data_IF_850911384998
#
_entry.id   IF_850911384998
#
_cell.length_a   1.000
_cell.length_b   1.000
_cell.length_c   1.000
_cell.angle_alpha   90.00
_cell.angle_beta   90.00
_cell.angle_gamma   90.00
#
_symmetry.space_group_name_H-M   'P 1'
#
loop_
_entity.id
_entity.type
_entity.pdbx_description
1 polymer ?
2 non-polymer ?
3 non-polymer ?
4 non-polymer ?
5 non-polymer ?
6 non-polymer ?
7 non-polymer ?
8 non-polymer ?
9 non-polymer ?
10 water ?
#
# COMPACT_ATOMS: atom_id res chain seq x y z
N UNK A 11 21.15 8.70 10.74
CA UNK A 11 20.82 10.12 10.71
C UNK A 11 19.72 10.45 9.69
N UNK A 12 19.30 9.47 8.90
CA UNK A 12 18.23 9.70 7.94
C UNK A 12 16.88 9.32 8.54
N UNK A 13 15.85 10.07 8.20
CA UNK A 13 14.50 9.62 8.49
C UNK A 13 14.31 8.25 7.86
N UNK A 14 13.63 7.37 8.58
CA UNK A 14 13.33 6.03 8.10
C UNK A 14 11.81 5.92 8.06
N UNK A 15 11.24 5.81 6.89
CA UNK A 15 9.79 5.76 6.73
C UNK A 15 9.40 4.30 6.53
N UNK A 16 8.65 3.74 7.50
CA UNK A 16 8.29 2.33 7.50
C UNK A 16 6.92 2.16 6.86
N UNK A 17 6.91 1.63 5.65
CA UNK A 17 5.71 1.43 4.84
C UNK A 17 5.38 -0.04 4.83
N UNK A 18 4.10 -0.36 4.96
CA UNK A 18 3.62 -1.73 4.86
C UNK A 18 2.60 -1.82 3.74
N UNK A 19 2.80 -2.80 2.86
CA UNK A 19 1.87 -3.11 1.80
C UNK A 19 0.89 -4.13 2.33
N UNK A 20 -0.41 -3.84 2.21
CA UNK A 20 -1.45 -4.77 2.60
C UNK A 20 -2.44 -4.85 1.45
N UNK A 21 -3.24 -5.90 1.47
CA UNK A 21 -4.21 -6.17 0.42
C UNK A 21 -4.31 -7.65 0.19
N UNK A 22 -5.43 -8.06 -0.39
CA UNK A 22 -5.64 -9.47 -0.61
C UNK A 22 -4.77 -10.02 -1.75
N UNK A 23 -4.88 -11.32 -2.00
CA UNK A 23 -3.95 -11.98 -2.91
C UNK A 23 -4.10 -11.50 -4.34
N UNK A 24 -2.97 -11.35 -5.02
CA UNK A 24 -2.96 -11.10 -6.44
C UNK A 24 -3.29 -9.67 -6.82
N UNK A 25 -3.39 -8.77 -5.85
CA UNK A 25 -3.78 -7.40 -6.18
C UNK A 25 -2.66 -6.59 -6.76
N UNK A 26 -1.41 -6.95 -6.48
CA UNK A 26 -0.24 -6.25 -6.96
C UNK A 26 0.67 -5.70 -5.88
N UNK A 27 0.60 -6.22 -4.65
CA UNK A 27 1.51 -5.71 -3.62
C UNK A 27 2.96 -5.87 -4.04
N UNK A 28 3.33 -7.07 -4.47
CA UNK A 28 4.70 -7.34 -4.85
C UNK A 28 5.07 -6.63 -6.13
N UNK A 29 4.20 -6.65 -7.12
CA UNK A 29 4.51 -5.96 -8.36
C UNK A 29 4.72 -4.48 -8.12
N UNK A 30 3.89 -3.85 -7.29
CA UNK A 30 4.11 -2.44 -7.00
C UNK A 30 5.44 -2.23 -6.33
N UNK A 31 5.73 -3.07 -5.33
CA UNK A 31 6.98 -2.95 -4.58
C UNK A 31 8.19 -3.10 -5.48
N UNK A 32 8.16 -4.10 -6.36
CA UNK A 32 9.31 -4.40 -7.19
C UNK A 32 9.45 -3.40 -8.33
N UNK A 33 8.34 -2.83 -8.80
CA UNK A 33 8.43 -1.72 -9.74
C UNK A 33 9.09 -0.53 -9.07
N UNK A 34 8.66 -0.20 -7.85
CA UNK A 34 9.26 0.91 -7.12
C UNK A 34 10.74 0.65 -6.87
N UNK A 35 11.07 -0.55 -6.42
CA UNK A 35 12.45 -0.83 -6.02
C UNK A 35 13.38 -0.99 -7.20
N UNK A 36 12.95 -1.71 -8.24
CA UNK A 36 13.87 -2.21 -9.24
C UNK A 36 13.48 -1.84 -10.65
N UNK A 37 12.40 -1.09 -10.84
CA UNK A 37 12.03 -0.55 -12.14
C UNK A 37 11.61 -1.64 -13.13
N UNK A 38 11.10 -2.75 -12.61
CA UNK A 38 10.75 -3.93 -13.39
C UNK A 38 9.34 -4.34 -13.01
N UNK A 39 8.55 -4.74 -14.00
CA UNK A 39 7.25 -5.35 -13.81
C UNK A 39 7.47 -6.84 -13.68
N UNK A 40 7.22 -7.37 -12.49
CA UNK A 40 7.51 -8.74 -12.13
C UNK A 40 6.19 -9.46 -11.98
N UNK A 41 5.98 -10.46 -12.83
CA UNK A 41 4.66 -11.03 -12.95
C UNK A 41 4.51 -12.38 -12.28
N UNK A 42 5.61 -12.92 -11.76
CA UNK A 42 5.61 -14.28 -11.23
C UNK A 42 6.19 -14.34 -9.82
N UNK A 43 6.02 -13.31 -9.02
CA UNK A 43 6.65 -13.30 -7.71
C UNK A 43 5.87 -14.21 -6.74
N UNK A 44 6.60 -15.13 -6.08
CA UNK A 44 5.98 -16.14 -5.23
C UNK A 44 4.87 -15.55 -4.37
N UNK A 45 3.62 -16.01 -4.53
CA UNK A 45 2.52 -15.38 -3.78
C UNK A 45 2.63 -15.49 -2.28
N UNK A 46 3.34 -16.49 -1.77
CA UNK A 46 3.46 -16.67 -0.33
C UNK A 46 4.71 -16.05 0.26
N UNK A 47 5.51 -15.33 -0.52
CA UNK A 47 6.77 -14.80 -0.03
C UNK A 47 6.59 -13.37 0.44
N UNK A 48 6.83 -13.13 1.71
CA UNK A 48 6.91 -11.78 2.23
C UNK A 48 8.35 -11.35 2.25
N UNK A 49 8.57 -10.05 2.10
CA UNK A 49 9.94 -9.58 2.14
C UNK A 49 9.94 -8.10 2.50
N UNK A 50 11.07 -7.64 3.00
CA UNK A 50 11.32 -6.25 3.33
C UNK A 50 12.33 -5.71 2.34
N UNK A 51 12.17 -4.46 1.99
CA UNK A 51 13.03 -3.75 1.09
C UNK A 51 13.38 -2.40 1.69
N UNK A 52 14.60 -1.97 1.49
CA UNK A 52 15.00 -0.67 1.97
C UNK A 52 15.75 0.05 0.87
N UNK A 53 15.48 1.33 0.72
CA UNK A 53 16.09 2.14 -0.31
C UNK A 53 16.25 3.55 0.21
N UNK A 54 17.38 4.18 -0.12
CA UNK A 54 17.51 5.60 0.08
C UNK A 54 16.83 6.32 -1.07
N UNK A 55 16.00 7.30 -0.74
CA UNK A 55 15.32 8.09 -1.75
C UNK A 55 15.32 9.54 -1.30
N UNK A 56 15.20 10.43 -2.26
CA UNK A 56 15.18 11.85 -1.99
C UNK A 56 13.73 12.31 -2.04
N UNK A 57 13.17 12.58 -0.86
CA UNK A 57 11.77 12.95 -0.69
C UNK A 57 11.71 14.46 -0.52
N UNK A 58 11.13 15.15 -1.51
CA UNK A 58 11.03 16.60 -1.46
C UNK A 58 12.38 17.22 -1.09
N UNK A 59 13.45 16.66 -1.67
CA UNK A 59 14.78 17.19 -1.45
C UNK A 59 15.50 16.72 -0.20
N UNK A 60 14.88 15.88 0.63
CA UNK A 60 15.50 15.35 1.84
C UNK A 60 15.85 13.90 1.58
N UNK A 61 17.11 13.54 1.79
CA UNK A 61 17.47 12.13 1.71
C UNK A 61 16.85 11.40 2.90
N UNK A 62 16.09 10.36 2.61
CA UNK A 62 15.45 9.53 3.62
C UNK A 62 15.66 8.07 3.21
N UNK A 63 15.32 7.19 4.11
CA UNK A 63 15.25 5.77 3.79
C UNK A 63 13.80 5.33 3.87
N UNK A 64 13.36 4.59 2.88
CA UNK A 64 12.07 3.93 2.92
C UNK A 64 12.32 2.47 3.18
N UNK A 65 11.52 1.90 4.07
CA UNK A 65 11.51 0.48 4.33
C UNK A 65 10.12 0.02 3.95
N UNK A 66 10.04 -0.99 3.09
CA UNK A 66 8.76 -1.49 2.61
C UNK A 66 8.64 -2.93 3.05
N UNK A 67 7.62 -3.23 3.81
CA UNK A 67 7.27 -4.61 4.11
C UNK A 67 6.18 -5.02 3.14
N UNK A 68 6.56 -5.93 2.26
CA UNK A 68 5.64 -6.48 1.25
C UNK A 68 5.04 -7.73 1.87
N UNK A 69 3.83 -7.59 2.44
CA UNK A 69 3.24 -8.69 3.17
C UNK A 69 2.62 -9.66 2.19
N UNK A 70 2.54 -10.91 2.60
CA UNK A 70 2.05 -11.98 1.74
C UNK A 70 1.02 -12.83 2.45
N UNK A 71 0.50 -12.38 3.58
CA UNK A 71 -0.62 -13.03 4.22
C UNK A 71 -0.33 -14.33 4.91
N UNK A 72 0.94 -14.70 5.05
CA UNK A 72 1.26 -16.02 5.57
C UNK A 72 1.19 -16.09 7.09
N UNK A 73 1.49 -15.00 7.79
CA UNK A 73 1.43 -15.03 9.24
C UNK A 73 -0.03 -15.01 9.69
N UNK A 74 -0.47 -16.12 10.26
CA UNK A 74 -1.85 -16.21 10.72
C UNK A 74 -1.96 -16.00 12.22
N UNK A 75 -0.86 -16.05 12.95
CA UNK A 75 -0.92 -15.83 14.40
C UNK A 75 -1.12 -14.35 14.66
N UNK A 76 -2.25 -14.04 15.28
CA UNK A 76 -2.73 -12.66 15.33
C UNK A 76 -1.76 -11.77 16.07
N UNK A 77 -1.15 -12.26 17.14
CA UNK A 77 -0.24 -11.40 17.91
C UNK A 77 0.97 -11.02 17.08
N UNK A 78 1.46 -11.96 16.28
CA UNK A 78 2.63 -11.72 15.45
C UNK A 78 2.30 -10.75 14.35
N UNK A 79 1.17 -10.97 13.67
CA UNK A 79 0.81 -10.05 12.62
C UNK A 79 0.51 -8.65 13.17
N UNK A 80 -0.09 -8.56 14.35
CA UNK A 80 -0.31 -7.25 14.97
C UNK A 80 1.01 -6.57 15.31
N UNK A 81 2.02 -7.32 15.74
CA UNK A 81 3.35 -6.76 15.92
C UNK A 81 3.90 -6.18 14.62
N UNK A 82 3.72 -6.89 13.50
CA UNK A 82 4.15 -6.34 12.22
C UNK A 82 3.42 -5.03 11.92
N UNK A 83 2.10 -5.01 12.15
CA UNK A 83 1.38 -3.78 11.89
C UNK A 83 1.87 -2.65 12.79
N UNK A 84 2.15 -2.96 14.05
CA UNK A 84 2.52 -1.93 15.00
C UNK A 84 3.82 -1.26 14.60
N UNK A 85 4.71 -2.02 13.94
CA UNK A 85 5.99 -1.48 13.48
C UNK A 85 5.82 -0.52 12.33
N UNK A 86 4.76 -0.66 11.55
CA UNK A 86 4.58 0.19 10.39
C UNK A 86 4.15 1.58 10.77
N UNK A 87 4.60 2.53 9.97
CA UNK A 87 4.23 3.92 10.12
C UNK A 87 3.19 4.37 9.11
N UNK A 88 3.17 3.75 7.94
CA UNK A 88 2.16 4.07 6.96
C UNK A 88 1.85 2.84 6.15
N UNK A 89 0.67 2.86 5.52
CA UNK A 89 0.14 1.68 4.85
C UNK A 89 -0.33 2.02 3.46
N UNK A 90 0.05 1.18 2.50
CA UNK A 90 -0.58 1.17 1.19
C UNK A 90 -1.55 0.01 1.19
N UNK A 91 -2.84 0.34 1.13
CA UNK A 91 -3.90 -0.64 1.19
C UNK A 91 -4.37 -0.87 -0.24
N UNK A 92 -3.89 -1.96 -0.83
CA UNK A 92 -4.01 -2.19 -2.25
C UNK A 92 -5.17 -3.13 -2.52
N UNK A 93 -5.93 -2.83 -3.56
CA UNK A 93 -6.86 -3.77 -4.15
C UNK A 93 -6.65 -3.74 -5.65
N UNK A 94 -7.24 -4.71 -6.34
CA UNK A 94 -7.22 -4.71 -7.78
C UNK A 94 -8.53 -4.16 -8.30
N UNK A 95 -8.48 -3.19 -9.21
CA UNK A 95 -9.72 -2.70 -9.79
C UNK A 95 -10.46 -3.79 -10.54
N UNK A 96 -9.80 -4.89 -10.87
CA UNK A 96 -10.43 -5.97 -11.62
C UNK A 96 -11.06 -7.03 -10.73
N UNK A 97 -11.00 -6.89 -9.41
CA UNK A 97 -11.54 -7.92 -8.52
C UNK A 97 -12.31 -7.23 -7.39
N UNK A 98 -13.64 -7.24 -7.50
CA UNK A 98 -14.46 -6.58 -6.49
C UNK A 98 -14.21 -7.12 -5.10
N UNK A 99 -14.00 -8.43 -4.97
CA UNK A 99 -13.79 -9.02 -3.66
C UNK A 99 -12.54 -8.46 -2.99
N UNK A 100 -11.53 -8.08 -3.77
CA UNK A 100 -10.33 -7.48 -3.19
C UNK A 100 -10.59 -6.08 -2.67
N UNK A 101 -11.49 -5.35 -3.32
CA UNK A 101 -11.94 -4.07 -2.80
C UNK A 101 -12.70 -4.27 -1.50
N UNK A 102 -13.61 -5.25 -1.47
CA UNK A 102 -14.34 -5.50 -0.23
C UNK A 102 -13.38 -5.83 0.92
N UNK A 103 -12.32 -6.57 0.60
CA UNK A 103 -11.36 -7.01 1.59
C UNK A 103 -10.61 -5.85 2.24
N UNK A 104 -10.51 -4.71 1.57
CA UNK A 104 -9.77 -3.60 2.14
C UNK A 104 -10.31 -3.18 3.49
N UNK A 105 -11.61 -3.37 3.73
CA UNK A 105 -12.18 -2.97 5.01
C UNK A 105 -11.51 -3.70 6.15
N UNK A 106 -11.17 -4.97 5.94
CA UNK A 106 -10.57 -5.76 7.01
C UNK A 106 -9.17 -5.25 7.31
N UNK A 107 -8.39 -4.94 6.27
CA UNK A 107 -7.06 -4.41 6.51
C UNK A 107 -7.13 -3.08 7.24
N UNK A 108 -8.08 -2.23 6.87
CA UNK A 108 -8.26 -0.96 7.56
C UNK A 108 -8.53 -1.19 9.04
N UNK A 109 -9.44 -2.10 9.35
CA UNK A 109 -9.76 -2.37 10.75
C UNK A 109 -8.57 -2.95 11.49
N UNK A 110 -7.81 -3.84 10.84
CA UNK A 110 -6.65 -4.42 11.49
C UNK A 110 -5.64 -3.35 11.84
N UNK A 111 -5.42 -2.41 10.91
CA UNK A 111 -4.47 -1.34 11.14
C UNK A 111 -4.97 -0.44 12.26
N UNK A 112 -6.25 -0.09 12.23
CA UNK A 112 -6.80 0.80 13.23
C UNK A 112 -6.77 0.19 14.62
N UNK A 113 -7.05 -1.10 14.73
CA UNK A 113 -7.04 -1.72 16.05
C UNK A 113 -5.65 -1.62 16.66
N UNK A 114 -4.61 -1.73 15.84
CA UNK A 114 -3.25 -1.72 16.35
C UNK A 114 -2.70 -0.31 16.51
N UNK A 115 -2.91 0.55 15.51
CA UNK A 115 -2.34 1.89 15.51
C UNK A 115 -3.21 2.88 16.31
N UNK A 116 -4.50 2.59 16.46
CA UNK A 116 -5.43 3.34 17.30
C UNK A 116 -5.50 4.80 16.90
N UNK A 117 -5.35 5.06 15.60
CA UNK A 117 -5.31 6.44 15.12
C UNK A 117 -5.90 6.43 13.72
N UNK A 118 -7.10 7.00 13.60
CA UNK A 118 -7.80 6.98 12.35
C UNK A 118 -7.06 7.77 11.29
N UNK A 119 -6.13 8.62 11.70
CA UNK A 119 -5.32 9.42 10.79
C UNK A 119 -3.98 8.78 10.47
N UNK A 120 -3.80 7.50 10.80
CA UNK A 120 -2.58 6.79 10.44
C UNK A 120 -2.31 7.01 8.96
N UNK A 121 -1.08 7.29 8.57
CA UNK A 121 -0.77 7.42 7.14
C UNK A 121 -1.23 6.19 6.38
N UNK A 122 -2.01 6.42 5.33
CA UNK A 122 -2.76 5.34 4.69
C UNK A 122 -3.22 5.87 3.34
N UNK A 123 -2.93 5.14 2.28
CA UNK A 123 -3.53 5.39 0.98
C UNK A 123 -4.32 4.17 0.56
N UNK A 124 -5.48 4.40 -0.04
CA UNK A 124 -6.24 3.37 -0.71
C UNK A 124 -5.77 3.33 -2.16
N UNK A 125 -5.27 2.18 -2.60
CA UNK A 125 -4.61 2.05 -3.89
C UNK A 125 -5.37 1.06 -4.74
N UNK A 126 -5.93 1.55 -5.84
CA UNK A 126 -6.59 0.71 -6.81
C UNK A 126 -5.62 0.36 -7.92
N UNK A 127 -5.06 -0.83 -7.86
CA UNK A 127 -4.04 -1.24 -8.81
C UNK A 127 -4.66 -1.92 -10.03
N UNK A 128 -3.81 -2.09 -11.04
CA UNK A 128 -4.17 -2.64 -12.34
C UNK A 128 -5.00 -1.66 -13.18
N UNK A 129 -4.64 -0.39 -13.11
CA UNK A 129 -5.37 0.62 -13.87
C UNK A 129 -5.20 0.46 -15.37
N UNK A 130 -4.24 -0.33 -15.81
CA UNK A 130 -4.06 -0.63 -17.22
C UNK A 130 -5.05 -1.69 -17.72
N UNK A 131 -5.89 -2.24 -16.85
CA UNK A 131 -6.90 -3.23 -17.22
C UNK A 131 -8.30 -2.64 -17.09
N UNK A 132 -8.50 -1.45 -17.67
CA UNK A 132 -9.79 -0.78 -17.56
C UNK A 132 -10.92 -1.65 -18.10
N UNK A 133 -10.66 -2.42 -19.15
CA UNK A 133 -11.69 -3.28 -19.74
C UNK A 133 -12.10 -4.42 -18.83
N UNK A 134 -11.35 -4.68 -17.76
CA UNK A 134 -11.71 -5.71 -16.78
C UNK A 134 -12.07 -5.09 -15.43
N UNK A 135 -12.33 -3.78 -15.40
CA UNK A 135 -12.70 -3.13 -14.15
C UNK A 135 -13.97 -3.71 -13.58
N UNK A 136 -13.91 -4.04 -12.29
CA UNK A 136 -15.05 -4.44 -11.48
C UNK A 136 -15.38 -3.44 -10.40
N UNK A 137 -14.47 -2.55 -10.07
CA UNK A 137 -14.65 -1.57 -8.99
C UNK A 137 -14.66 -0.20 -9.63
N UNK A 138 -15.76 0.53 -9.48
CA UNK A 138 -15.83 1.83 -10.10
C UNK A 138 -14.94 2.82 -9.37
N UNK A 139 -14.44 3.80 -10.13
CA UNK A 139 -13.70 4.89 -9.51
C UNK A 139 -14.58 5.54 -8.45
N UNK A 140 -15.85 5.72 -8.76
CA UNK A 140 -16.76 6.40 -7.86
C UNK A 140 -16.86 5.68 -6.53
N UNK A 141 -17.04 4.35 -6.56
CA UNK A 141 -17.19 3.67 -5.30
C UNK A 141 -15.90 3.68 -4.49
N UNK A 142 -14.75 3.56 -5.16
CA UNK A 142 -13.49 3.61 -4.44
C UNK A 142 -13.26 4.99 -3.84
N UNK A 143 -13.54 6.04 -4.61
CA UNK A 143 -13.42 7.38 -4.08
C UNK A 143 -14.35 7.59 -2.90
N UNK A 144 -15.57 7.03 -2.96
CA UNK A 144 -16.49 7.17 -1.85
C UNK A 144 -15.95 6.48 -0.60
N UNK A 145 -15.36 5.30 -0.75
CA UNK A 145 -14.76 4.65 0.39
C UNK A 145 -13.62 5.48 0.95
N UNK A 146 -12.74 5.99 0.08
CA UNK A 146 -11.64 6.80 0.55
C UNK A 146 -12.17 8.01 1.32
N UNK A 147 -13.24 8.62 0.82
CA UNK A 147 -13.84 9.77 1.50
C UNK A 147 -14.38 9.38 2.87
N UNK A 148 -15.00 8.21 2.97
CA UNK A 148 -15.49 7.73 4.25
C UNK A 148 -14.37 7.57 5.26
N UNK A 149 -13.20 7.12 4.81
CA UNK A 149 -12.07 6.88 5.67
C UNK A 149 -11.16 8.08 5.80
N UNK A 150 -11.43 9.16 5.08
CA UNK A 150 -10.57 10.31 5.03
C UNK A 150 -9.16 9.94 4.61
N UNK A 151 -9.04 9.20 3.52
CA UNK A 151 -7.77 8.89 2.91
C UNK A 151 -7.85 9.26 1.45
N UNK A 152 -6.70 9.37 0.82
CA UNK A 152 -6.69 9.56 -0.64
C UNK A 152 -6.76 8.22 -1.35
N UNK A 153 -7.40 8.25 -2.52
CA UNK A 153 -7.50 7.13 -3.41
C UNK A 153 -6.62 7.42 -4.62
N UNK A 154 -5.76 6.50 -4.97
CA UNK A 154 -4.89 6.63 -6.14
C UNK A 154 -4.96 5.32 -6.91
N UNK A 155 -5.15 5.41 -8.22
CA UNK A 155 -5.08 4.23 -9.08
C UNK A 155 -3.68 4.10 -9.64
N UNK A 156 -3.19 2.88 -9.63
CA UNK A 156 -1.83 2.60 -10.07
C UNK A 156 -1.83 1.49 -11.10
N UNK A 157 -0.70 1.38 -11.81
CA UNK A 157 -0.41 0.20 -12.59
C UNK A 157 1.04 -0.17 -12.34
N UNK A 158 1.25 -1.33 -11.75
CA UNK A 158 2.60 -1.85 -11.65
C UNK A 158 3.15 -2.21 -13.02
N UNK A 159 2.30 -2.42 -14.01
CA UNK A 159 2.73 -2.75 -15.36
C UNK A 159 3.28 -1.52 -16.08
N UNK A 160 2.53 -0.42 -16.10
CA UNK A 160 2.95 0.76 -16.83
C UNK A 160 3.73 1.73 -15.96
N UNK A 161 3.77 1.49 -14.65
CA UNK A 161 4.38 2.34 -13.63
C UNK A 161 3.53 3.57 -13.30
N UNK A 162 2.31 3.68 -13.83
CA UNK A 162 1.46 4.81 -13.51
C UNK A 162 1.24 4.91 -12.00
N UNK A 163 1.58 6.05 -11.46
CA UNK A 163 1.36 6.44 -10.07
C UNK A 163 2.08 5.57 -9.07
N UNK A 164 3.07 4.78 -9.50
CA UNK A 164 3.79 3.94 -8.55
C UNK A 164 4.63 4.80 -7.62
N UNK A 165 5.45 5.69 -8.18
CA UNK A 165 6.22 6.56 -7.31
C UNK A 165 5.30 7.45 -6.50
N UNK A 166 4.20 7.89 -7.09
CA UNK A 166 3.25 8.74 -6.38
C UNK A 166 2.78 8.10 -5.09
N UNK A 167 2.35 6.83 -5.12
CA UNK A 167 1.77 6.28 -3.90
C UNK A 167 2.83 6.14 -2.82
N UNK A 168 4.04 5.70 -3.17
CA UNK A 168 5.09 5.57 -2.16
C UNK A 168 5.49 6.95 -1.62
N UNK A 169 5.69 7.92 -2.51
CA UNK A 169 6.12 9.24 -2.06
C UNK A 169 5.02 9.92 -1.27
N UNK A 170 3.78 9.85 -1.75
CA UNK A 170 2.69 10.51 -1.04
C UNK A 170 2.48 9.87 0.33
N UNK A 171 2.65 8.55 0.44
CA UNK A 171 2.56 7.94 1.76
C UNK A 171 3.69 8.43 2.65
N UNK A 172 4.91 8.52 2.13
CA UNK A 172 6.00 9.08 2.93
C UNK A 172 5.69 10.51 3.36
N UNK A 173 5.07 11.29 2.49
CA UNK A 173 4.71 12.65 2.87
C UNK A 173 3.73 12.66 4.03
N UNK A 174 2.81 11.71 4.05
CA UNK A 174 1.89 11.59 5.19
C UNK A 174 2.62 11.20 6.45
N UNK A 175 3.53 10.23 6.35
CA UNK A 175 4.31 9.85 7.52
C UNK A 175 5.07 11.05 8.06
N UNK A 176 5.73 11.78 7.15
CA UNK A 176 6.51 12.95 7.54
C UNK A 176 5.65 13.99 8.25
N UNK A 177 4.47 14.26 7.69
CA UNK A 177 3.62 15.29 8.26
C UNK A 177 3.04 14.86 9.60
N UNK A 178 2.61 13.61 9.69
CA UNK A 178 1.79 13.18 10.81
C UNK A 178 2.60 12.69 11.98
N UNK A 179 3.81 12.21 11.75
CA UNK A 179 4.64 11.68 12.82
C UNK A 179 5.78 12.65 13.13
X LIG B 1 0.26 -9.81 -4.68
X LIG B 1 -0.27 -11.17 -4.27
X LIG B 1 -0.67 -8.69 -4.23
X LIG B 1 1.69 -9.60 -4.30
X LIG B 1 0.19 -9.77 -6.30
X LIG B 1 1.38 -9.67 -7.35
X LIG B 1 2.21 -10.91 -7.29
X LIG B 1 2.06 -8.35 -7.23
X LIG B 1 0.56 -9.62 -8.71
X LIG B 1 -0.28 -10.72 -9.05
X LIG B 1 -0.42 -10.83 -10.55
X LIG B 1 -1.04 -9.64 -11.05
X LIG B 1 0.91 -10.93 -11.28
X LIG B 1 0.75 -11.82 -12.39
X LIG B 1 1.19 -9.55 -11.82
X LIG B 1 1.95 -9.49 -13.00
X LIG B 1 -0.21 -9.04 -12.03
X LIG B 1 -0.25 -7.60 -11.83
X LIG B 1 0.14 -6.98 -10.69
X LIG B 1 0.00 -5.65 -10.84
X LIG B 1 -0.49 -5.46 -12.08
X LIG B 1 -0.87 -4.31 -12.85
X LIG B 1 -0.80 -3.15 -12.41
X LIG B 1 -1.33 -4.55 -14.08
X LIG B 1 -1.46 -5.77 -14.65
X LIG B 1 -1.92 -5.88 -15.89
X LIG B 1 -1.13 -6.87 -13.98
X LIG B 1 -0.65 -6.74 -12.72
X LIG B 1 0.15 -11.64 -8.65
X LIG B 1 -1.27 -10.58 -8.60
X LIG B 1 -0.99 -11.75 -10.73
X LIG B 1 1.71 -11.29 -10.64
X LIG B 1 1.26 -12.63 -12.24
X LIG B 1 1.84 -8.98 -11.14
X LIG B 1 2.73 -8.96 -12.85
X LIG B 1 -0.55 -9.28 -13.05
X LIG B 1 0.51 -7.48 -9.81
X LIG B 1 -1.62 -3.73 -14.65
X LIG B 1 -2.01 -6.80 -16.28
X LIG B 1 -2.18 -5.10 -16.42
X LIG C 1 12.79 5.22 -6.90
X LIG C 1 12.55 3.99 -6.26
X LIG C 1 12.91 6.35 -5.95
X LIG C 1 13.29 7.56 -6.58
X LIG C 1 12.07 5.41 -7.53
X LIG C 1 13.63 5.15 -7.41
X LIG C 1 11.83 4.05 -5.81
X LIG C 1 13.59 6.12 -5.27
X LIG C 1 12.06 6.47 -5.50
X LIG C 1 13.36 8.17 -6.00
X LIG D 1 -5.00 15.64 3.52
X LIG D 1 -5.09 14.62 2.78
X LIG D 1 -3.95 16.14 4.04
X LIG D 1 -6.31 16.35 3.87
X LIG D 1 -7.04 15.93 3.37
X LIG D 1 -6.24 17.29 3.61
X LIG D 1 -6.48 16.27 4.81
X LIG E 1 -8.23 -12.11 11.13
X LIG E 1 -7.83 -10.89 11.68
X LIG E 1 -7.92 -11.97 9.67
X LIG E 1 -6.56 -12.04 9.43
X LIG E 1 -8.69 -13.00 8.92
X LIG E 1 -8.56 -12.61 7.62
X LIG E 1 -9.18 -12.29 11.26
X LIG E 1 -7.76 -12.87 11.50
X LIG E 1 -7.02 -10.95 11.69
X LIG E 1 -8.21 -11.09 9.36
X LIG E 1 -6.24 -12.64 9.95
X LIG E 1 -9.61 -13.03 9.23
X LIG E 1 -8.33 -13.89 9.10
X LIG E 1 -7.97 -12.09 7.64
X LIG F 1 5.68 -11.08 7.11
X LIG F 1 7.14 -12.15 8.69
X LIG F 1 6.33 -13.28 8.55
X LIG F 1 5.22 -13.30 7.70
X LIG F 1 2.20 -9.86 7.61
X LIG F 1 1.45 -6.51 8.83
X LIG F 1 1.59 -8.77 8.19
X LIG F 1 0.22 -8.98 8.52
X LIG F 1 0.24 -11.14 7.77
X LIG F 1 1.56 -11.08 7.39
X LIG F 1 4.87 -12.18 6.95
X LIG F 1 6.77 -11.06 7.92
X LIG F 1 -0.41 -10.14 8.33
X LIG F 1 2.15 -12.19 6.80
X LIG F 1 2.20 -7.60 8.39
X LIG F 1 3.58 -10.92 5.16
X LIG F 1 3.54 -13.31 5.10
X LIG F 1 9.34 -10.97 9.29
X LIG F 1 9.20 -13.24 9.92
X LIG F 1 3.49 -12.13 5.90
X LIG F 1 8.53 -12.02 9.75
X LIG F 1 5.46 -10.31 6.63
X LIG F 1 6.54 -14.04 9.04
X LIG F 1 4.71 -14.08 7.64
X LIG F 1 3.08 -9.77 7.36
X LIG F 1 1.95 -5.72 8.85
X LIG F 1 1.11 -6.64 9.70
X LIG F 1 0.70 -6.34 8.28
X LIG F 1 -0.26 -8.28 8.90
X LIG F 1 -0.27 -11.90 7.67
X LIG F 1 7.29 -10.30 7.96
X LIG F 1 1.72 -12.93 6.96
X LIG G 1 3.11 -10.86 -3.16
X LIG H 1 17.22 9.18 -9.31
X LIG I 1 7.63 -15.39 3.66
X LIG J 1 11.20 -10.01 5.70
X LIG K 1 -18.91 10.58 -0.07
#
# INVERSE_FOLDING_TARGET
MAANKPKGQNSLALHKVIMVGSGGVGKSALTLQFMYDEFVEDYEPTKADSYRKKVVLDGEEVQIDILDTAGQEDYAAIRDNYFRSGEGFLCVFSITEMESFAATADFREQILRVKEDENVPFLLVGNKSDLEDKRQVSVEEAKNRAEQWNVNYVETSAKTRANVDKVFFDLMREIRARLEHHHHHH
GDP PB O1B O2B O3B O3A PA O1A O2A O5' C5' C4' O4' C3' O3' C2' O2' C1' N9 C8 N7 C5 C6 O6 N1 C2 N2 N3 C4 H5' H5'' H4' H3' HO3' H2' HO2' H1' H8 HN1 HN21 HN22
EDO C1 O1 C2 O2 H11 H12 HO1 H21 H22 HO2
ACT C O OXT CH3 H1 H2 H3
GOL C1 O1 C2 O2 C3 O3 H11 H12 HO1 H2 HO2 H31 H32 HO3
NL7 C13 C15 C20 C21 C22 C01 C03 C04 C06 C07 C12 C14 N05 N08 O02 O10 O11 O17 O18 S09 S16 H131 H201 H211 H221 H012 H013 H011 H041 H061 H141 H081
CA CA
CL CL
CL CL
CL CL
NA NA
#
